data_IF_327997887730
#
_entry.id   IF_327997887730
#
_cell.length_a   1.000
_cell.length_b   1.000
_cell.length_c   1.000
_cell.angle_alpha   90.00
_cell.angle_beta   90.00
_cell.angle_gamma   90.00
#
_symmetry.space_group_name_H-M   'P 1'
#
loop_
_entity.id
_entity.type
_entity.pdbx_description
1 polymer ?
#
# COMPACT_ATOMS: atom_id res chain seq x y z
N UNK A 1 31.88 -2.83 14.62
CA UNK A 1 31.12 -3.64 13.93
C UNK A 1 29.47 -2.61 13.45
N UNK A 2 30.22 -1.46 12.73
CA UNK A 2 28.90 -0.45 12.25
C UNK A 2 28.06 -1.16 11.53
N UNK A 3 26.61 -1.24 11.72
CA UNK A 3 25.41 -1.41 11.67
C UNK A 3 25.14 -0.15 10.58
N UNK A 4 25.51 -0.62 9.53
CA UNK A 4 25.20 0.76 8.17
C UNK A 4 23.65 0.55 8.03
N UNK A 5 22.54 0.73 8.88
CA UNK A 5 21.34 1.29 8.84
C UNK A 5 20.84 1.64 7.70
N UNK A 6 20.84 1.31 6.51
CA UNK A 6 20.34 1.97 5.37
C UNK A 6 18.47 2.45 5.50
N UNK A 7 18.90 3.73 5.13
CA UNK A 7 17.71 4.54 5.72
C UNK A 7 15.93 3.67 4.89
N UNK A 8 15.25 3.97 5.47
CA UNK A 8 14.09 2.29 5.21
C UNK A 8 13.69 3.37 4.45
N UNK A 9 13.55 2.79 3.13
CA UNK A 9 12.81 3.38 1.79
C UNK A 9 11.42 3.44 2.34
N UNK A 10 10.82 4.69 1.93
CA UNK A 10 9.82 5.24 1.97
C UNK A 10 8.59 5.29 0.62
N UNK A 11 7.42 4.79 0.92
CA UNK A 11 6.17 4.64 -0.48
C UNK A 11 5.66 5.52 0.04
N UNK A 12 5.11 6.29 -0.95
CA UNK A 12 3.69 7.13 -0.69
C UNK A 12 2.73 6.42 -0.61
N UNK A 13 1.93 7.32 -0.20
CA UNK A 13 0.31 6.93 0.15
C UNK A 13 -0.62 8.20 -0.30
N UNK A 14 -1.73 7.98 -0.65
CA UNK A 14 -2.81 9.10 -0.64
C UNK A 14 -3.65 9.12 0.17
N UNK A 15 -3.63 9.86 0.90
CA UNK A 15 -4.01 10.52 2.06
C UNK A 15 -4.67 11.65 2.02
N UNK A 16 -5.96 12.36 2.81
CA UNK A 16 -6.51 13.34 2.77
C UNK A 16 -5.97 13.95 3.88
N UNK A 17 -5.08 14.86 3.77
CA UNK A 17 -4.43 15.79 4.76
C UNK A 17 -5.10 16.93 5.00
N UNK A 18 -4.77 17.76 6.11
CA UNK A 18 -5.59 18.93 6.65
C UNK A 18 -4.81 19.85 5.38
N UNK A 19 -5.81 20.86 5.32
CA UNK A 19 -5.12 22.47 4.33
C UNK A 19 -3.99 22.73 5.39
N UNK A 20 -3.29 23.17 4.69
CA UNK A 20 -1.59 23.69 5.45
C UNK A 20 -1.08 22.38 5.83
N UNK A 21 -0.82 21.39 5.71
CA UNK A 21 -0.32 20.31 5.70
C UNK A 21 0.50 19.92 4.75
N UNK A 22 1.97 20.69 4.39
CA UNK A 22 2.49 20.04 3.53
C UNK A 22 3.33 18.77 3.10
N UNK A 23 3.31 17.91 4.77
CA UNK A 23 3.54 16.28 4.55
C UNK A 23 3.11 15.55 3.52
N UNK A 24 3.76 14.99 2.74
CA UNK A 24 3.39 13.65 2.24
C UNK A 24 3.21 12.40 3.47
N UNK A 25 1.56 11.56 3.22
CA UNK A 25 1.80 10.62 4.03
C UNK A 25 2.78 9.07 3.11
N UNK A 26 3.62 8.71 4.20
CA UNK A 26 4.32 7.56 3.73
C UNK A 26 4.36 6.34 4.04
N UNK A 27 4.70 5.35 4.08
CA UNK A 27 4.92 3.89 4.74
C UNK A 27 5.96 3.43 3.93
N UNK A 28 6.68 2.26 5.06
CA UNK A 28 8.08 1.19 5.18
C UNK A 28 7.43 0.52 3.87
N UNK A 29 8.74 0.37 2.69
CA UNK A 29 8.87 -0.35 1.66
C UNK A 29 8.08 -1.89 2.12
N UNK A 30 8.34 -2.55 3.25
CA UNK A 30 8.04 -3.90 3.22
C UNK A 30 6.16 -3.90 3.38
N UNK A 31 5.93 -2.84 3.75
CA UNK A 31 4.07 -2.56 3.81
C UNK A 31 3.92 -2.41 2.74
N UNK A 32 4.27 -1.84 1.94
CA UNK A 32 4.06 -1.33 0.74
C UNK A 32 4.49 -2.28 -0.43
N UNK A 33 5.31 -3.23 -0.25
CA UNK A 33 5.09 -3.99 -1.30
C UNK A 33 4.48 -5.52 -0.96
N UNK A 34 4.24 -5.25 0.86
CA UNK A 34 3.08 -6.52 0.49
C UNK A 34 1.51 -6.65 0.19
N UNK A 35 1.40 -5.04 0.08
CA UNK A 35 -0.03 -4.91 -0.56
C UNK A 35 0.04 -4.42 -1.83
N UNK A 36 1.30 -4.52 -2.77
CA UNK A 36 1.75 -4.48 -3.77
C UNK A 36 1.40 -5.76 -4.52
N UNK A 37 1.52 -6.79 -3.87
CA UNK A 37 1.54 -8.34 -3.69
C UNK A 37 0.22 -8.91 -3.72
N UNK A 38 -0.61 -8.26 -2.88
CA UNK A 38 -1.87 -8.29 -2.78
C UNK A 38 -2.56 -7.68 -4.09
N UNK A 39 -2.72 -6.21 -4.85
CA UNK A 39 -2.78 -5.76 -5.79
C UNK A 39 -2.50 -6.50 -6.94
N UNK A 40 -1.61 -6.80 -7.08
CA UNK A 40 -0.54 -7.63 -8.29
C UNK A 40 -1.32 -8.80 -8.49
N UNK A 41 -1.91 -9.90 -7.53
CA UNK A 41 -2.87 -11.18 -7.91
C UNK A 41 -4.34 -10.55 -8.38
N UNK A 42 -4.62 -9.48 -7.10
CA UNK A 42 -6.11 -9.40 -7.36
C UNK A 42 -6.45 -8.54 -8.86
N UNK A 43 -5.73 -7.89 -9.50
CA UNK A 43 -5.84 -7.51 -10.66
C UNK A 43 -4.70 -7.65 -11.54
N UNK A 44 -3.91 -7.45 -12.15
CA UNK A 44 -2.19 -7.45 -12.60
C UNK A 44 -1.16 -6.45 -12.13
N UNK A 45 0.08 -7.08 -12.06
CA UNK A 45 1.33 -6.49 -11.34
C UNK A 45 1.12 -4.97 -12.77
N UNK A 46 1.67 -4.21 -11.45
CA UNK A 46 2.36 -2.67 -12.06
C UNK A 46 3.51 -1.91 -11.78
N UNK A 47 4.37 -2.04 -12.27
CA UNK A 47 6.07 -1.74 -11.88
C UNK A 47 6.08 -0.29 -11.81
N UNK A 48 5.48 0.42 -12.21
CA UNK A 48 5.67 1.53 -11.44
C UNK A 48 5.02 2.28 -10.28
N UNK A 49 4.53 1.37 -9.57
CA UNK A 49 3.37 1.35 -8.36
C UNK A 49 5.45 1.04 -7.12
N UNK A 50 6.15 0.25 -7.46
CA UNK A 50 7.29 0.16 -7.18
C UNK A 50 8.52 0.80 -7.73
N UNK A 51 8.40 0.92 -8.41
CA UNK A 51 9.72 2.08 -9.30
C UNK A 51 9.84 3.64 -8.88
N UNK A 52 7.95 4.08 -8.58
CA UNK A 52 8.34 5.42 -8.07
C UNK A 52 7.92 6.26 -9.44
N UNK A 53 7.57 5.84 -10.48
CA UNK A 53 6.65 6.91 -11.22
C UNK A 53 5.25 6.69 -11.53
N UNK A 54 4.52 6.52 -10.12
CA UNK A 54 3.23 6.40 -10.02
C UNK A 54 3.13 7.90 -9.26
N UNK A 55 1.91 8.67 -9.66
CA UNK A 55 1.27 9.78 -9.33
C UNK A 55 0.82 9.60 -7.88
N UNK A 56 1.25 9.07 -6.75
CA UNK A 56 0.32 8.81 -5.66
C UNK A 56 0.32 7.26 -5.08
N UNK A 57 1.34 6.65 -5.48
CA UNK A 57 1.00 5.12 -4.45
C UNK A 57 -0.41 5.18 -4.38
N UNK A 58 -0.76 3.99 -3.31
CA UNK A 58 -2.08 3.19 -2.78
C UNK A 58 -2.64 4.75 -2.38
N UNK A 59 -4.01 4.11 -2.25
CA UNK A 59 -4.35 5.58 -1.25
C UNK A 59 -4.82 4.63 0.26
N UNK A 60 -5.11 5.23 1.64
CA UNK A 60 -5.40 5.06 2.84
C UNK A 60 -6.06 3.75 2.26
N UNK A 61 -7.45 3.54 2.00
CA UNK A 61 -8.22 2.74 1.74
C UNK A 61 -7.95 1.68 0.88
N UNK A 62 -7.07 1.60 0.03
CA UNK A 62 -6.47 0.35 -0.39
C UNK A 62 -5.24 -0.28 0.20
N UNK A 63 -4.94 0.80 1.16
CA UNK A 63 -2.98 -0.19 1.92
C UNK A 63 -4.21 -0.90 2.73
N UNK A 64 -5.34 -0.15 3.73
CA UNK A 64 -5.96 -1.03 4.74
C UNK A 64 -6.70 -2.44 3.84
N UNK A 65 -7.06 -2.32 2.54
CA UNK A 65 -8.01 -3.37 1.87
C UNK A 65 -7.05 -4.28 1.78
N UNK A 66 -5.88 -3.76 0.92
CA UNK A 66 -4.66 -4.96 0.84
C UNK A 66 -4.32 -5.70 1.88
N UNK A 67 -3.88 -5.07 2.87
CA UNK A 67 -2.97 -5.42 4.21
C UNK A 67 -3.81 -6.49 4.83
N UNK A 68 -5.57 -5.95 5.10
CA UNK A 68 -6.50 -6.96 5.42
C UNK A 68 -6.03 -8.48 4.54
N UNK A 69 -6.54 -8.37 3.17
CA UNK A 69 -6.61 -9.32 2.61
C UNK A 69 -5.45 -9.86 2.82
N UNK A 70 -4.11 -9.70 2.80
CA UNK A 70 -2.84 -10.37 3.37
C UNK A 70 -2.45 -11.33 4.51
N UNK A 71 -3.83 -10.96 5.40
CA UNK A 71 -3.79 -11.85 6.33
C UNK A 71 -4.47 -13.43 6.37
N UNK A 72 -5.04 -13.40 5.06
CA UNK A 72 -6.04 -14.59 4.52
C UNK A 72 -5.04 -15.54 3.53
N UNK A 73 -5.20 -17.15 3.28
CA UNK A 73 -4.31 -17.74 2.26
C UNK A 73 -5.13 -17.22 1.04
N UNK A 74 -3.99 -17.13 0.24
CA UNK A 74 -3.38 -16.40 -0.97
C UNK A 74 -5.07 -16.75 -2.12
N UNK A 75 -5.50 -17.72 -2.10
CA UNK A 75 -7.23 -17.99 -3.00
C UNK A 75 -8.22 -17.22 -2.56
N UNK A 76 -8.07 -16.83 -1.02
CA UNK A 76 -8.94 -16.17 -0.74
C UNK A 76 -8.88 -14.75 -1.07
N UNK A 77 -7.96 -13.54 -1.40
CA UNK A 77 -7.22 -12.60 -1.33
C UNK A 77 -8.30 -11.63 -2.15
N UNK A 78 -8.65 -12.13 -3.29
CA UNK A 78 -10.12 -11.52 -4.08
C UNK A 78 -11.41 -10.91 -3.13
N UNK A 79 -11.66 -12.33 -2.98
CA UNK A 79 -12.78 -11.89 -1.88
C UNK A 79 -12.86 -10.88 -0.70
N UNK A 80 -11.41 -11.22 -0.10
CA UNK A 80 -11.56 -10.63 0.71
C UNK A 80 -11.00 -8.79 0.75
N UNK A 81 -10.53 -8.76 -0.21
CA UNK A 81 -10.42 -7.25 -0.95
C UNK A 81 -11.54 -6.50 -1.51
N UNK A 82 -12.44 -7.42 -1.70
CA UNK A 82 -13.83 -6.57 -2.77
C UNK A 82 -14.55 -6.50 -0.89
N UNK A 83 -14.76 -7.38 0.30
CA UNK A 83 -15.25 -7.32 1.50
C UNK A 83 -15.19 -6.29 2.12
N UNK A 84 -13.09 -5.93 1.84
CA UNK A 84 -12.73 -4.73 2.59
C UNK A 84 -13.44 -3.31 1.90
N UNK A 85 -13.17 -3.39 0.90
CA UNK A 85 -13.63 -2.26 -0.38
C UNK A 85 -15.59 -2.28 0.00
N UNK A 86 -16.21 -3.06 0.05
CA UNK A 86 -17.28 -2.69 0.19
C UNK A 86 -17.68 -2.41 1.72
N UNK A 87 -17.67 -1.33 1.77
CA UNK A 87 -18.11 -0.77 3.07
C UNK A 87 -17.13 0.11 3.71
N UNK A 88 -15.85 0.78 3.13
CA UNK A 88 -14.81 1.29 3.86
C UNK A 88 -14.82 2.32 2.89
N UNK A 89 -15.49 3.70 3.96
CA UNK A 89 -15.57 5.05 3.67
C UNK A 89 -14.21 5.47 4.16
N UNK A 90 -13.46 5.99 3.07
CA UNK A 90 -12.56 6.93 3.49
C UNK A 90 -12.46 8.35 2.98
#
# INVERSE_FOLDING_TARGET
MDKNEEQPKLFPVQATLRPGDHQRATVRESVYLKAYEVYSLVWSPQPRLVTGDCRGGFSTGELIAFLYASSFPRHEWRKRVDEALTGLHV
#
